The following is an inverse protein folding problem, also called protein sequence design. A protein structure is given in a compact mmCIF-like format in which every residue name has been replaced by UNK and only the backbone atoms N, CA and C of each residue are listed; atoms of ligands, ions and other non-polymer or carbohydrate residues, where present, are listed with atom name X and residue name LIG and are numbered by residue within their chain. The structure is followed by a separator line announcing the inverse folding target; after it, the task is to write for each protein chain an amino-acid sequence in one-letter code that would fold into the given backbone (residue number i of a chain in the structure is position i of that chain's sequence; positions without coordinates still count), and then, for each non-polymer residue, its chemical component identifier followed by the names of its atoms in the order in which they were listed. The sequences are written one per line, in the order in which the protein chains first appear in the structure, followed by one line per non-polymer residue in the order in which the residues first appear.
data_IF_683203934287
#
_entry.id   IF_683203934287
#
_cell.length_a   1.000
_cell.length_b   1.000
_cell.length_c   1.000
_cell.angle_alpha   90.00
_cell.angle_beta   90.00
_cell.angle_gamma   90.00
#
_symmetry.space_group_name_H-M   'P 1'
#
loop_
_entity.id
_entity.type
_entity.pdbx_description
1 polymer ?
#
# COMPACT_ATOMS: atom_id res chain seq x y z
N UNK A 1 -7.28 59.36 21.67
CA UNK A 1 -6.97 58.09 21.66
C UNK A 1 -6.86 58.08 20.29
N UNK A 2 -6.49 57.04 19.52
CA UNK A 2 -6.73 56.05 18.51
C UNK A 2 -6.70 54.71 18.77
N UNK A 3 -7.83 54.11 18.27
CA UNK A 3 -8.09 52.50 18.81
C UNK A 3 -7.73 52.21 17.40
N UNK A 4 -6.33 50.77 17.53
CA UNK A 4 -5.90 50.30 16.36
C UNK A 4 -7.14 48.95 16.32
N UNK A 5 -8.36 48.61 15.33
CA UNK A 5 -8.74 47.52 15.03
C UNK A 5 -7.50 46.36 14.23
N UNK A 6 -7.33 45.56 14.98
CA UNK A 6 -6.91 44.66 14.28
C UNK A 6 -7.99 43.27 14.14
N UNK A 7 -8.19 43.63 12.28
CA UNK A 7 -8.83 42.75 11.90
C UNK A 7 -8.53 41.20 11.67
N UNK A 8 -8.53 40.41 12.70
CA UNK A 8 -7.89 38.97 12.93
C UNK A 8 -9.00 38.17 11.45
N UNK A 9 -7.82 38.27 10.00
CA UNK A 9 -8.73 37.79 9.24
C UNK A 9 -8.08 36.22 9.18
N UNK A 10 -9.11 35.20 10.02
CA UNK A 10 -9.52 34.00 10.07
C UNK A 10 -9.52 33.38 8.51
N UNK A 11 -8.51 33.73 7.45
CA UNK A 11 -8.45 32.18 6.56
C UNK A 11 -9.14 30.70 6.90
N UNK A 12 -10.59 30.97 6.43
CA UNK A 12 -10.51 29.37 6.53
C UNK A 12 -9.57 28.02 6.41
N UNK A 13 -9.63 27.34 7.30
CA UNK A 13 -8.39 26.30 7.34
C UNK A 13 -9.16 25.31 6.09
N UNK A 14 -9.29 25.15 4.80
CA UNK A 14 -9.72 24.21 4.07
C UNK A 14 -9.01 22.81 4.50
N UNK A 15 -9.51 22.32 5.07
CA UNK A 15 -9.28 20.45 5.15
C UNK A 15 -9.55 20.10 3.64
N UNK A 16 -8.64 19.80 2.49
CA UNK A 16 -8.95 19.73 1.53
C UNK A 16 -9.08 18.20 1.25
N UNK A 17 -10.50 17.71 2.06
CA UNK A 17 -11.36 16.45 1.59
C UNK A 17 -11.19 15.65 0.43
N UNK A 18 -11.33 14.54 -0.28
CA UNK A 18 -11.21 13.99 -0.93
C UNK A 18 -12.85 14.89 -1.95
N UNK A 19 -13.03 15.08 -3.19
CA UNK A 19 -14.40 15.56 -3.85
C UNK A 19 -13.75 14.47 -5.23
N UNK A 20 -15.57 14.49 -5.88
CA UNK A 20 -15.83 14.36 -7.29
C UNK A 20 -15.45 15.72 -7.69
N UNK A 21 -14.29 15.55 -9.10
CA UNK A 21 -13.86 16.65 -9.71
C UNK A 21 -12.78 17.63 -9.03
N UNK A 22 -12.06 17.32 -7.82
CA UNK A 22 -10.78 18.00 -7.12
C UNK A 22 -9.92 18.77 -8.05
N UNK A 23 -10.16 18.44 -9.58
CA UNK A 23 -8.79 19.10 -10.48
C UNK A 23 -9.62 19.71 -10.76
N UNK A 24 -10.96 20.08 -11.28
CA UNK A 24 -12.28 20.94 -11.98
C UNK A 24 -11.44 22.26 -12.81
N UNK A 25 -10.50 23.42 -11.36
CA UNK A 25 -10.54 23.95 -11.92
C UNK A 25 -8.72 24.15 -12.20
N UNK A 26 -7.95 23.00 -11.44
CA UNK A 26 -6.32 22.88 -11.54
C UNK A 26 -5.90 22.02 -12.79
N UNK A 27 -6.20 21.54 -12.98
CA UNK A 27 -6.15 20.60 -14.59
C UNK A 27 -7.88 20.03 -14.88
N UNK A 28 -8.45 20.76 -15.45
CA UNK A 28 -9.54 20.87 -16.15
C UNK A 28 -10.08 19.53 -17.25
N UNK A 29 -8.60 19.07 -17.92
CA UNK A 29 -8.47 17.84 -18.84
C UNK A 29 -8.12 17.06 -17.87
N UNK A 30 -7.76 16.74 -16.22
CA UNK A 30 -6.92 15.70 -16.01
C UNK A 30 -7.85 14.39 -16.38
N UNK A 31 -9.02 13.64 -15.84
CA UNK A 31 -10.01 12.65 -16.11
C UNK A 31 -9.92 12.68 -17.90
N UNK A 32 -9.84 13.16 -18.36
CA UNK A 32 -9.87 13.11 -20.24
C UNK A 32 -8.66 12.73 -20.33
N UNK A 33 -7.55 12.60 -19.79
CA UNK A 33 -5.99 12.59 -19.94
C UNK A 33 -5.73 11.11 -19.52
N UNK A 34 -6.42 10.82 -18.38
CA UNK A 34 -6.51 9.35 -18.36
C UNK A 34 -7.31 8.73 -18.54
N UNK A 35 -8.89 8.63 -18.85
CA UNK A 35 -9.19 8.34 -19.90
C UNK A 35 -8.95 7.63 -21.32
N UNK A 36 -8.02 8.82 -22.02
CA UNK A 36 -7.41 8.40 -23.19
C UNK A 36 -6.38 7.81 -23.47
N UNK A 37 -5.87 7.89 -22.67
CA UNK A 37 -4.15 7.08 -22.51
C UNK A 37 -4.64 5.35 -22.17
N UNK A 38 -5.97 4.87 -21.48
CA UNK A 38 -6.26 4.23 -20.83
C UNK A 38 -7.27 3.08 -21.93
N UNK A 39 -8.46 4.03 -22.70
CA UNK A 39 -8.75 3.74 -24.23
C UNK A 39 -7.97 2.75 -25.08
N UNK A 40 -6.56 3.76 -25.39
CA UNK A 40 -5.47 3.02 -25.80
C UNK A 40 -4.70 2.07 -25.84
N UNK A 41 -4.84 2.04 -24.05
CA UNK A 41 -3.89 0.74 -24.11
C UNK A 41 -5.11 -0.94 -23.52
N UNK A 42 -5.80 -0.34 -23.53
CA UNK A 42 -6.76 -1.74 -23.64
C UNK A 42 -7.05 -1.98 -24.95
N UNK A 43 -7.56 -1.40 -25.99
CA UNK A 43 -7.51 -1.81 -26.94
C UNK A 43 -6.61 -2.31 -27.66
N UNK A 44 -5.02 -2.28 -27.07
CA UNK A 44 -3.83 -2.87 -27.16
C UNK A 44 -3.42 -4.39 -26.16
N UNK A 45 -3.93 -4.13 -24.74
CA UNK A 45 -4.06 -5.41 -23.92
C UNK A 45 -5.57 -5.29 -23.26
N UNK A 46 -6.50 -6.16 -23.57
CA UNK A 46 -7.55 -6.33 -22.68
C UNK A 46 -7.25 -6.69 -21.09
N UNK A 47 -5.70 -7.45 -20.64
CA UNK A 47 -5.41 -7.43 -19.59
C UNK A 47 -5.39 -6.60 -18.92
N UNK A 48 -5.20 -5.02 -19.17
CA UNK A 48 -4.46 -3.99 -18.28
C UNK A 48 -5.82 -3.53 -16.93
N UNK A 49 -7.07 -3.94 -17.21
CA UNK A 49 -8.04 -4.02 -16.46
C UNK A 49 -7.44 -5.06 -14.91
N UNK A 50 -6.92 -6.06 -15.22
CA UNK A 50 -6.62 -6.86 -14.16
C UNK A 50 -5.17 -6.70 -13.38
N UNK A 51 -4.76 -5.53 -14.25
CA UNK A 51 -3.54 -5.45 -13.42
C UNK A 51 -3.82 -3.67 -12.58
N UNK A 52 -4.35 -2.97 -13.56
CA UNK A 52 -4.76 -1.59 -12.69
C UNK A 52 -5.66 -2.11 -11.67
N UNK A 53 -6.86 -2.51 -11.46
CA UNK A 53 -7.31 -3.60 -10.22
C UNK A 53 -6.59 -4.05 -9.30
N UNK A 54 -5.63 -4.54 -9.70
CA UNK A 54 -5.01 -5.43 -8.73
C UNK A 54 -3.82 -4.09 -7.78
N UNK A 55 -3.06 -3.11 -9.01
CA UNK A 55 -2.20 -2.30 -8.46
C UNK A 55 -2.99 -1.63 -7.61
N UNK A 56 -4.06 -0.93 -7.53
CA UNK A 56 -5.55 -0.49 -6.93
C UNK A 56 -5.78 -1.16 -5.15
N UNK A 57 -5.76 -2.03 -5.17
CA UNK A 57 -5.79 -2.77 -4.11
C UNK A 57 -4.54 -3.08 -3.52
N UNK A 58 -3.70 -3.21 -4.09
CA UNK A 58 -2.28 -3.64 -2.98
C UNK A 58 -1.75 -1.81 -2.69
N UNK A 59 -1.69 -0.84 -3.41
CA UNK A 59 -1.33 0.29 -2.95
C UNK A 59 -2.34 0.64 -1.44
N UNK A 60 -3.65 0.61 -1.67
CA UNK A 60 -4.79 0.49 -0.61
C UNK A 60 -5.00 0.24 0.71
N UNK A 61 -4.28 -1.39 0.15
CA UNK A 61 -3.85 -2.22 1.33
C UNK A 61 -2.34 -1.80 2.25
N UNK A 62 -1.42 -1.24 1.53
CA UNK A 62 -0.40 -1.12 2.17
C UNK A 62 -0.18 0.59 2.37
N UNK A 63 0.09 0.91 3.88
CA UNK A 63 -0.23 2.13 4.26
C UNK A 63 -1.38 2.75 4.11
N UNK A 64 -1.93 2.86 3.12
CA UNK A 64 -3.17 3.79 2.04
C UNK A 64 -2.60 4.24 1.08
N UNK A 65 -3.98 4.22 0.23
CA UNK A 65 -4.57 4.81 -1.01
C UNK A 65 -3.70 6.14 -1.30
N UNK A 66 -2.33 6.31 -1.45
CA UNK A 66 -1.38 7.16 -1.72
C UNK A 66 0.21 6.73 -2.36
N UNK A 67 -0.59 5.49 -3.34
CA UNK A 67 0.48 5.28 -4.69
C UNK A 67 2.54 5.07 -4.16
N UNK A 68 2.57 4.70 -2.79
CA UNK A 68 3.90 3.94 -2.29
C UNK A 68 4.42 2.74 -3.25
N UNK A 69 3.24 2.20 -3.46
CA UNK A 69 3.46 1.04 -4.67
C UNK A 69 4.53 1.23 -5.71
N UNK A 70 4.16 2.23 -6.47
CA UNK A 70 4.60 3.15 -7.66
C UNK A 70 5.98 3.35 -7.33
N UNK A 71 6.66 3.55 -6.39
CA UNK A 71 8.16 3.69 -5.94
C UNK A 71 9.00 2.62 -6.60
N UNK A 72 10.31 3.06 -7.34
CA UNK A 72 10.73 2.17 -7.98
C UNK A 72 11.88 1.62 -6.95
N UNK A 73 12.81 0.12 -6.91
CA UNK A 73 13.87 0.38 -6.01
C UNK A 73 15.09 0.33 -6.57
N UNK A 74 16.27 1.02 -5.65
CA UNK A 74 17.29 1.27 -5.99
C UNK A 74 18.24 0.31 -5.61
N UNK A 75 19.41 -0.24 -6.12
CA UNK A 75 20.37 -0.61 -5.60
C UNK A 75 20.76 -0.62 -3.82
N UNK A 76 20.55 0.51 -3.28
CA UNK A 76 20.32 1.06 -2.17
C UNK A 76 19.25 1.28 -1.09
N UNK A 77 18.52 1.09 -1.88
CA UNK A 77 17.17 1.27 -1.06
C UNK A 77 15.88 0.26 -1.79
N UNK A 78 15.15 -0.38 -1.11
CA UNK A 78 14.72 -1.45 -1.67
C UNK A 78 13.16 -0.70 -1.86
N UNK A 79 11.74 -1.47 -2.17
CA UNK A 79 10.31 -0.56 -2.19
C UNK A 79 9.93 -1.75 -2.15
N UNK A 80 8.18 -1.48 -1.94
CA UNK A 80 7.49 -2.57 -1.86
C UNK A 80 6.99 -3.40 -3.02
N UNK A 81 7.82 -2.59 -4.29
CA UNK A 81 7.92 -3.66 -5.43
C UNK A 81 8.81 -4.93 -5.13
N UNK A 82 9.63 -5.24 -4.21
CA UNK A 82 10.29 -6.12 -3.77
C UNK A 82 9.88 -6.99 -3.46
N UNK A 83 8.20 -7.16 -2.43
CA UNK A 83 7.95 -7.52 -1.70
C UNK A 83 7.08 -8.79 -2.26
N UNK A 84 7.19 -10.03 -1.59
CA UNK A 84 7.05 -11.13 -2.43
C UNK A 84 5.16 -11.27 -3.18
N UNK A 85 4.14 -10.49 -2.96
CA UNK A 85 3.13 -9.94 -3.28
C UNK A 85 2.82 -9.05 -4.75
N UNK A 86 4.18 -8.30 -4.73
CA UNK A 86 4.12 -7.09 -5.71
C UNK A 86 4.90 -7.42 -6.71
N UNK A 87 5.73 -8.78 -6.40
CA UNK A 87 6.03 -9.22 -8.02
C UNK A 87 5.92 -9.62 -9.15
N UNK A 88 4.54 -9.81 -9.00
CA UNK A 88 3.62 -9.34 -10.45
C UNK A 88 2.41 -8.86 -10.63
N UNK A 89 2.61 -7.24 -9.77
CA UNK A 89 1.67 -6.13 -10.62
C UNK A 89 2.74 -5.53 -11.20
N UNK A 90 2.17 -4.91 -12.26
CA UNK A 90 2.40 -4.24 -13.30
C UNK A 90 1.51 -3.20 -13.59
N UNK A 91 1.50 -2.41 -15.30
CA UNK A 91 1.13 -1.13 -15.43
C UNK A 91 1.87 0.28 -14.85
N UNK A 92 2.80 -0.25 -14.03
CA UNK A 92 3.62 1.16 -13.52
C UNK A 92 3.94 1.91 -15.15
N UNK A 93 3.95 1.37 -15.87
CA UNK A 93 4.33 2.12 -17.37
C UNK A 93 2.72 2.63 -17.79
N UNK A 94 1.70 2.52 -17.19
CA UNK A 94 0.66 3.22 -18.04
C UNK A 94 0.50 4.69 -17.27
N UNK A 95 0.71 4.21 -15.75
CA UNK A 95 0.98 5.23 -14.41
C UNK A 95 1.67 6.25 -14.98
N UNK A 96 3.06 6.12 -15.40
CA UNK A 96 4.20 6.88 -16.03
C UNK A 96 3.62 7.82 -17.53
N UNK A 97 2.54 7.06 -18.03
CA UNK A 97 2.41 7.81 -19.54
C UNK A 97 1.73 8.55 -19.19
N UNK A 98 0.06 8.14 -18.51
CA UNK A 98 -0.16 9.24 -17.42
C UNK A 98 0.40 10.47 -17.01
N UNK A 99 0.99 10.02 -16.56
CA UNK A 99 1.57 11.19 -15.73
C UNK A 99 2.66 12.11 -16.34
N UNK A 100 3.32 11.54 -17.28
CA UNK A 100 4.09 12.46 -18.04
C UNK A 100 3.33 13.29 -19.02
N UNK A 101 1.84 12.71 -19.34
CA UNK A 101 0.83 13.66 -20.15
C UNK A 101 0.50 14.66 -19.73
N UNK A 102 -0.15 14.19 -18.27
CA UNK A 102 -0.67 15.21 -17.12
C UNK A 102 0.52 16.41 -16.71
N UNK A 103 1.87 16.23 -16.61
CA UNK A 103 2.70 16.92 -16.33
C UNK A 103 2.95 17.63 -17.42
N UNK A 104 2.89 17.55 -18.38
CA UNK A 104 2.50 18.50 -19.73
C UNK A 104 1.88 19.31 -19.85
N UNK A 105 0.81 19.62 -18.98
CA UNK A 105 -0.69 20.15 -19.46
C UNK A 105 -0.65 20.69 -17.75
N UNK A 106 -0.65 20.44 -16.68
CA UNK A 106 -1.00 20.71 -15.23
C UNK A 106 0.21 20.49 -14.22
N UNK A 107 1.48 21.11 -14.82
CA UNK A 107 2.64 20.42 -13.86
C UNK A 107 2.06 20.54 -12.23
N UNK A 108 2.82 19.69 -11.47
CA UNK A 108 2.78 19.78 -10.21
C UNK A 108 1.44 19.44 -9.84
N UNK A 109 0.06 19.38 -9.93
CA UNK A 109 -1.23 19.33 -10.00
C UNK A 109 -1.89 18.30 -9.52
N UNK A 110 -1.60 16.65 -10.30
CA UNK A 110 -2.38 15.97 -10.11
C UNK A 110 -1.24 14.92 -9.67
N UNK A 111 -2.23 14.23 -8.22
CA UNK A 111 -1.23 13.05 -7.53
C UNK A 111 -0.91 11.47 -8.44
N UNK A 112 -0.24 10.46 -8.17
CA UNK A 112 -0.03 9.57 -8.89
C UNK A 112 -1.34 8.81 -8.04
N UNK A 113 -1.78 8.81 -6.92
CA UNK A 113 -2.53 8.11 -6.00
C UNK A 113 -3.83 9.03 -6.84
N UNK A 114 -4.29 9.23 -7.10
CA UNK A 114 -5.64 10.09 -8.40
C UNK A 114 -5.28 9.30 -9.20
N UNK A 115 -4.22 9.13 -10.07
CA UNK A 115 -4.03 8.78 -11.33
C UNK A 115 -4.04 6.83 -11.25
N UNK A 116 -4.13 6.19 -10.14
CA UNK A 116 -4.07 5.01 -9.98
C UNK A 116 -5.49 4.51 -9.91
N UNK A 117 -6.04 5.27 -8.65
CA UNK A 117 -7.55 5.73 -8.73
C UNK A 117 -8.84 6.07 -10.01
N UNK A 118 -8.40 6.63 -10.79
CA UNK A 118 -8.70 6.84 -12.34
C UNK A 118 -8.74 6.36 -12.94
N UNK A 119 -7.42 5.95 -13.48
CA UNK A 119 -6.79 4.92 -14.81
C UNK A 119 -7.73 3.38 -14.23
N UNK A 120 -7.94 2.87 -13.12
CA UNK A 120 -8.69 1.75 -12.33
C UNK A 120 -10.25 1.99 -12.48
N UNK A 121 -10.95 2.87 -12.43
CA UNK A 121 -12.16 3.62 -12.91
C UNK A 121 -12.40 3.05 -14.36
N UNK A 122 -11.52 3.89 -15.56
CA UNK A 122 -11.56 3.59 -17.11
C UNK A 122 -11.22 2.60 -17.32
N UNK A 123 -10.27 1.97 -16.69
CA UNK A 123 -10.18 0.40 -17.54
C UNK A 123 -11.08 -0.89 -16.66
N UNK A 124 -11.99 -0.50 -15.79
CA UNK A 124 -13.25 -0.91 -15.49
C UNK A 124 -14.42 -1.01 -16.34
N UNK A 125 -14.33 0.62 -16.90
CA UNK A 125 -15.43 1.59 -17.58
C UNK A 125 -15.39 -0.23 -19.22
N UNK A 126 -14.30 0.27 -19.64
CA UNK A 126 -13.65 -0.56 -21.03
C UNK A 126 -13.74 -2.10 -20.87
N UNK A 127 -13.72 -2.52 -19.72
CA UNK A 127 -14.20 -3.93 -19.76
C UNK A 127 -15.09 -4.42 -19.71
N UNK A 128 -16.32 -2.73 -19.72
CA UNK A 128 -17.68 -3.46 -19.00
C UNK A 128 -18.59 -3.21 -18.03
N UNK A 129 -17.68 -3.07 -17.70
CA UNK A 129 -18.00 -2.28 -15.74
C UNK A 129 -18.96 -0.82 -16.22
N UNK A 130 -19.63 -0.82 -14.85
CA UNK A 130 -20.23 0.25 -14.35
C UNK A 130 -19.24 2.08 -14.66
N UNK A 131 -20.02 2.30 -14.92
CA UNK A 131 -18.89 3.90 -14.78
C UNK A 131 -19.71 4.83 -13.62
N UNK A 132 -17.99 5.38 -12.87
CA UNK A 132 -18.96 5.88 -11.41
C UNK A 132 -17.99 6.83 -10.90
N UNK A 133 -18.15 7.99 -10.51
CA UNK A 133 -17.61 9.06 -10.16
C UNK A 133 -16.56 8.89 -8.72
N UNK A 134 -14.90 9.20 -9.16
CA UNK A 134 -14.11 8.75 -8.27
C UNK A 134 -13.97 10.25 -8.12
N UNK A 135 -13.99 9.92 -5.96
CA UNK A 135 -13.58 11.56 -5.01
C UNK A 135 -11.79 11.53 -5.48
N UNK A 136 -11.30 12.23 -5.75
CA UNK A 136 -10.06 12.77 -6.00
C UNK A 136 -9.78 14.10 -5.13
N UNK A 137 -8.45 14.20 -5.35
CA UNK A 137 -7.33 15.10 -4.03
C UNK A 137 -6.74 14.19 -3.09
N UNK A 138 -6.20 13.42 -3.22
CA UNK A 138 -5.30 12.36 -2.62
C UNK A 138 -3.53 12.95 -3.19
N UNK A 139 -2.68 12.23 -1.84
CA UNK A 139 -1.75 12.95 -2.03
C UNK A 139 -0.96 11.87 -1.92
N UNK A 140 0.24 11.77 -2.61
CA UNK A 140 1.88 10.81 -2.84
C UNK A 140 2.26 10.25 -1.43
N UNK A 141 2.48 9.08 -1.07
CA UNK A 141 3.11 9.04 -0.16
C UNK A 141 5.06 9.16 -0.07
N UNK A 142 5.10 9.27 1.20
CA UNK A 142 6.76 9.56 1.18
C UNK A 142 7.57 8.33 1.86
N UNK A 143 6.74 7.12 1.62
CA UNK A 143 7.50 5.85 2.32
C UNK A 143 7.63 5.08 1.05
N UNK A 144 7.75 3.80 0.88
CA UNK A 144 7.69 2.57 0.15
C UNK A 144 8.96 1.75 0.78
N UNK A 145 7.99 0.48 0.97
CA UNK A 145 8.96 -0.37 2.09
C UNK A 145 8.84 -2.05 2.08
N UNK A 146 9.55 -2.79 1.55
CA UNK A 146 9.18 -4.43 1.16
C UNK A 146 8.59 -5.01 2.77
N UNK A 147 8.89 -4.17 3.49
CA UNK A 147 8.76 -4.86 5.32
C UNK A 147 6.93 -4.56 5.70
N UNK A 148 6.34 -3.18 4.91
CA UNK A 148 5.00 -2.35 5.28
C UNK A 148 4.27 -3.95 4.43
N UNK A 149 4.36 -4.70 3.83
CA UNK A 149 3.20 -5.42 2.64
C UNK A 149 3.26 -6.13 3.39
N UNK A 150 2.30 -6.41 3.85
CA UNK A 150 1.09 -7.32 4.50
C UNK A 150 -0.16 -7.60 4.11
N UNK A 151 -0.12 -8.70 3.00
CA UNK A 151 -1.37 -8.37 2.08
C UNK A 151 -2.04 -10.11 2.33
N UNK A 152 -3.30 -10.20 1.86
CA UNK A 152 -4.24 -11.62 2.14
C UNK A 152 -3.51 -12.38 1.22
N UNK A 153 -3.80 -13.48 1.91
CA UNK A 153 -3.10 -14.82 1.09
C UNK A 153 -4.15 -15.66 0.19
N UNK A 154 -4.04 -15.92 -0.73
CA UNK A 154 -5.02 -17.05 -1.56
C UNK A 154 -5.36 -18.24 -0.63
N UNK A 155 -4.38 -18.75 0.51
CA UNK A 155 -5.07 -19.81 0.71
C UNK A 155 -5.54 -19.74 2.15
N UNK A 156 -5.74 -18.48 2.22
CA UNK A 156 -6.74 -17.39 3.45
C UNK A 156 -8.12 -17.79 3.66
N UNK A 157 -8.71 -18.81 4.64
CA UNK A 157 -9.81 -18.83 5.00
C UNK A 157 -11.15 -16.99 4.69
N UNK A 158 -12.46 -17.77 4.85
CA UNK A 158 -13.04 -16.17 4.64
C UNK A 158 -12.89 -15.22 6.30
N UNK A 159 -12.79 -16.04 7.30
CA UNK A 159 -12.49 -15.23 8.11
C UNK A 159 -11.14 -14.61 9.11
N UNK A 160 -9.99 -15.16 7.98
CA UNK A 160 -8.96 -14.89 7.85
C UNK A 160 -8.22 -13.72 7.05
N UNK A 161 -9.21 -13.88 5.90
CA UNK A 161 -9.05 -12.84 5.11
C UNK A 161 -10.19 -11.61 5.15
N UNK A 162 -11.21 -11.73 6.08
CA UNK A 162 -12.24 -10.76 6.90
C UNK A 162 -11.04 -9.93 7.70
N UNK A 163 -10.14 -10.19 8.62
CA UNK A 163 -8.83 -9.48 9.58
C UNK A 163 -8.38 -8.52 8.22
N UNK A 164 -8.20 -8.54 7.89
CA UNK A 164 -6.62 -7.52 6.32
C UNK A 164 -7.78 -6.53 6.02
N UNK A 165 -9.35 -6.92 5.82
CA UNK A 165 -10.49 -5.78 5.50
C UNK A 165 -11.03 -5.06 6.37
N UNK A 166 -11.24 -5.30 7.92
CA UNK A 166 -11.54 -4.66 8.78
C UNK A 166 -11.27 -4.10 9.22
N UNK A 167 -9.18 -4.33 9.06
CA UNK A 167 -8.19 -3.50 9.63
C UNK A 167 -8.42 -1.76 8.63
N UNK A 168 -8.75 -2.06 7.30
CA UNK A 168 -8.64 -1.14 6.61
C UNK A 168 -10.67 -0.44 6.48
N UNK A 169 -10.96 -0.97 7.48
CA UNK A 169 -12.37 -0.22 7.25
C UNK A 169 -13.33 -1.18 6.45
N UNK A 170 -13.15 -2.21 5.86
CA UNK A 170 -13.99 -2.21 4.67
C UNK A 170 -14.84 -3.36 5.13
N UNK A 171 -16.35 -3.38 4.84
CA UNK A 171 -16.90 -4.96 5.20
C UNK A 171 -17.11 -5.83 4.73
N UNK A 172 -17.26 -6.82 5.50
CA UNK A 172 -17.80 -8.27 4.60
C UNK A 172 -18.06 -8.38 3.57
N UNK A 173 -19.23 -7.57 2.89
CA UNK A 173 -19.93 -7.48 1.90
C UNK A 173 -18.97 -6.83 0.80
N UNK A 174 -18.09 -6.04 1.17
CA UNK A 174 -17.52 -5.37 0.43
C UNK A 174 -15.93 -5.95 0.03
N UNK A 175 -15.52 -6.90 0.73
CA UNK A 175 -14.44 -7.94 0.63
C UNK A 175 -15.12 -9.00 -0.41
N UNK A 176 -16.34 -9.37 -0.39
CA UNK A 176 -16.90 -9.76 -1.28
C UNK A 176 -17.28 -9.49 -2.90
N UNK A 177 -17.57 -8.73 -2.74
CA UNK A 177 -17.53 -7.69 -4.06
C UNK A 177 -16.04 -7.47 -4.61
N UNK A 178 -15.25 -6.99 -3.65
CA UNK A 178 -13.85 -6.84 -4.18
C UNK A 178 -13.22 -7.67 -5.06
N UNK A 179 -13.29 -8.74 -4.14
CA UNK A 179 -12.64 -9.95 -4.64
C UNK A 179 -13.55 -10.92 -5.96
N UNK A 180 -14.63 -9.68 -6.36
CA UNK A 180 -15.44 -10.03 -7.70
C UNK A 180 -14.27 -9.76 -8.48
N UNK A 181 -13.09 -8.79 -7.97
CA UNK A 181 -12.56 -8.02 -9.26
C UNK A 181 -11.43 -9.54 -10.07
N UNK A 182 -11.60 -10.98 -9.58
CA UNK A 182 -10.88 -11.73 -9.79
C UNK A 182 -11.98 -12.47 -11.37
N UNK A 183 -13.33 -12.00 -11.25
CA UNK A 183 -13.79 -12.06 -12.76
C UNK A 183 -12.75 -11.65 -13.93
N UNK A 184 -11.81 -11.03 -13.92
CA UNK A 184 -10.91 -11.01 -14.81
C UNK A 184 -9.24 -10.87 -14.41
N UNK A 185 -8.37 -11.30 -15.20
CA UNK A 185 -7.06 -11.31 -14.92
C UNK A 185 -6.49 -13.01 -14.29
N UNK A 186 -5.78 -13.48 -14.05
CA UNK A 186 -4.83 -14.46 -13.87
C UNK A 186 -4.45 -14.82 -12.72
N UNK A 187 -3.87 -16.33 -11.74
CA UNK A 187 -3.45 -16.31 -11.53
C UNK A 187 -2.01 -17.18 -11.40
N UNK A 188 -0.80 -17.45 -11.36
CA UNK A 188 -0.15 -18.31 -11.45
C UNK A 188 0.09 -19.56 -10.72
N UNK A 189 0.21 -20.66 -11.08
CA UNK A 189 -0.10 -22.24 -10.37
C UNK A 189 0.42 -22.12 -9.19
N UNK A 190 1.27 -21.41 -8.76
CA UNK A 190 1.95 -22.02 -7.16
C UNK A 190 1.16 -21.12 -6.38
N UNK A 191 0.28 -20.29 -6.72
CA UNK A 191 -0.97 -19.24 -5.53
C UNK A 191 -2.28 -20.48 -5.47
N UNK A 192 -2.49 -21.64 -6.16
CA UNK A 192 -3.33 -22.97 -5.95
C UNK A 192 -3.02 -24.30 -6.20
N UNK A 193 -1.21 -24.58 -6.34
CA UNK A 193 -0.97 -25.53 -6.70
C UNK A 193 -1.73 -26.92 -5.18
N UNK A 194 -1.56 -26.41 -4.05
CA UNK A 194 -1.96 -27.53 -3.41
C UNK A 194 -3.16 -27.93 -3.93
N UNK A 195 -4.41 -27.14 -3.85
CA UNK A 195 -5.80 -27.25 -4.29
C UNK A 195 -5.65 -28.91 -5.42
N UNK A 196 -4.53 -28.64 -6.33
CA UNK A 196 -4.81 -29.73 -7.47
C UNK A 196 -3.61 -30.52 -7.23
N UNK A 197 -3.30 -30.75 -5.78
CA UNK A 197 -2.34 -32.41 -5.56
C UNK A 197 -2.34 -32.55 -4.40
N UNK A 198 -2.01 -31.56 -3.50
CA UNK A 198 -2.31 -32.14 -1.46
C UNK A 198 -2.96 -30.69 -0.89
N UNK A 199 -4.00 -30.70 -0.96
CA UNK A 199 -4.89 -29.70 -0.39
C UNK A 199 -4.81 -30.05 1.56
N UNK A 200 -4.46 -29.16 1.93
CA UNK A 200 -4.45 -29.04 3.57
C UNK A 200 -3.59 -30.09 3.79
N UNK A 201 -2.58 -30.80 2.86
CA UNK A 201 -1.62 -31.88 3.29
C UNK A 201 -1.90 -33.66 3.47
N UNK A 202 -3.45 -33.24 2.72
CA UNK A 202 -4.62 -34.89 2.87
C UNK A 202 -3.83 -35.53 1.39
N UNK A 203 -2.62 -35.47 0.95
CA UNK A 203 -2.19 -36.36 -0.53
C UNK A 203 -3.29 -35.86 -1.62
N UNK A 204 -4.59 -35.25 -1.59
CA UNK A 204 -5.43 -35.52 -2.47
C UNK A 204 -5.93 -33.84 -3.38
N UNK A 205 -6.55 -33.66 -4.31
CA UNK A 205 -6.86 -32.55 -4.80
C UNK A 205 -8.06 -32.38 -3.55
N UNK A 206 -8.47 -30.73 -3.63
CA UNK A 206 -9.46 -30.23 -2.85
C UNK A 206 -10.90 -30.71 -3.46
N UNK A 207 -11.85 -31.47 -2.51
CA UNK A 207 -13.00 -31.86 -2.70
C UNK A 207 -14.28 -30.67 -3.22
N UNK A 208 -13.90 -29.59 -2.88
CA UNK A 208 -14.62 -28.56 -3.93
C UNK A 208 -14.73 -28.57 -5.18
N UNK A 209 -12.84 -28.52 -5.61
CA UNK A 209 -12.38 -27.79 -6.96
C UNK A 209 -12.95 -28.93 -8.19
N UNK A 210 -13.88 -28.94 -8.78
CA UNK A 210 -14.64 -29.20 -10.37
C UNK A 210 -13.73 -29.62 -10.70
N UNK A 211 -13.95 -31.28 -10.83
CA UNK A 211 -13.27 -32.61 -11.47
C UNK A 211 -12.92 -32.49 -13.16
N UNK A 212 -13.51 -31.76 -13.63
CA UNK A 212 -13.29 -31.19 -15.14
C UNK A 212 -12.28 -30.07 -15.20
N UNK A 213 -12.53 -28.72 -14.66
CA UNK A 213 -11.59 -27.74 -14.00
C UNK A 213 -10.04 -28.09 -13.22
N UNK A 214 -10.16 -29.34 -12.08
CA UNK A 214 -8.89 -30.20 -11.79
C UNK A 214 -8.04 -30.34 -12.96
N UNK A 215 -9.25 -31.09 -13.88
CA UNK A 215 -8.70 -32.03 -14.67
C UNK A 215 -7.83 -31.19 -16.04
N UNK A 216 -7.74 -29.62 -16.30
CA UNK A 216 -7.81 -28.57 -17.12
C UNK A 216 -6.57 -28.30 -16.33
N UNK A 217 -6.66 -27.64 -15.19
CA UNK A 217 -5.11 -27.19 -14.03
C UNK A 217 -3.92 -27.70 -13.89
N UNK A 218 -4.54 -29.74 -13.78
CA UNK A 218 -3.50 -30.20 -13.65
C UNK A 218 -2.32 -30.09 -14.85
N UNK A 219 -3.02 -29.94 -16.04
CA UNK A 219 -2.28 -29.86 -17.21
C UNK A 219 -1.44 -28.43 -18.18
N UNK A 220 -2.10 -27.76 -17.22
CA UNK A 220 -1.47 -26.38 -17.30
C UNK A 220 -0.62 -25.97 -16.31
N UNK A 221 -0.70 -26.21 -15.45
CA UNK A 221 0.20 -26.31 -13.99
C UNK A 221 1.21 -27.34 -14.10
N UNK A 222 1.39 -28.34 -14.88
CA UNK A 222 1.89 -29.62 -14.36
C UNK A 222 1.93 -30.00 -13.15
N UNK A 223 3.42 -31.06 -12.74
CA UNK A 223 3.26 -31.72 -11.74
C UNK A 223 4.19 -31.08 -10.90
N UNK A 224 4.94 -30.44 -10.81
CA UNK A 224 6.08 -30.12 -10.44
C UNK A 224 5.88 -28.56 -10.27
N UNK A 225 6.50 -28.14 -9.07
CA UNK A 225 6.17 -26.14 -9.04
C UNK A 225 7.53 -25.59 -9.63
N UNK A 226 7.43 -24.37 -9.99
CA UNK A 226 8.40 -23.37 -10.92
C UNK A 226 8.53 -22.21 -10.18
N UNK A 227 9.71 -21.50 -10.13
CA UNK A 227 9.88 -20.42 -9.86
C UNK A 227 9.04 -19.37 -10.86
N UNK A 228 8.54 -18.42 -9.88
CA UNK A 228 7.14 -17.66 -10.49
C UNK A 228 7.43 -16.86 -11.93
N UNK A 229 8.86 -17.04 -12.54
CA UNK A 229 9.40 -16.20 -13.58
C UNK A 229 9.07 -17.48 -14.81
N UNK A 230 8.89 -19.22 -14.67
CA UNK A 230 8.75 -19.99 -15.09
C UNK A 230 7.12 -20.29 -15.21
N UNK A 231 6.82 -20.09 -13.89
CA UNK A 231 5.32 -20.85 -13.61
C UNK A 231 4.05 -20.61 -14.13
N UNK A 232 3.60 -21.26 -14.60
CA UNK A 232 2.18 -20.69 -15.69
C UNK A 232 0.94 -20.44 -15.03
N UNK A 233 -0.06 -19.89 -15.70
CA UNK A 233 -0.86 -18.76 -15.23
C UNK A 233 -2.17 -19.55 -15.47
N UNK A 234 -3.60 -19.63 -15.04
CA UNK A 234 -4.65 -19.63 -15.32
C UNK A 234 -5.15 -18.73 -14.98
N UNK A 235 -6.48 -18.14 -16.33
CA UNK A 235 -7.28 -17.01 -15.79
C UNK A 235 -8.29 -17.53 -14.52
N UNK A 236 -8.69 -16.36 -13.56
CA UNK A 236 -9.29 -16.85 -12.39
C UNK A 236 -10.72 -17.17 -13.12
N UNK A 237 -11.52 -16.21 -13.91
CA UNK A 237 -12.64 -16.69 -13.76
C UNK A 237 -12.14 -17.41 -15.46
N UNK A 238 -12.53 -18.86 -15.86
CA UNK A 238 -12.91 -19.77 -16.55
C UNK A 238 -13.89 -19.49 -17.77
N UNK A 239 -14.40 -18.72 -17.94
CA UNK A 239 -15.57 -18.31 -19.23
C UNK A 239 -15.76 -16.81 -19.60
N UNK A 240 -15.31 -15.63 -19.02
CA UNK A 240 -15.02 -13.91 -19.36
C UNK A 240 -14.47 -13.37 -19.04
N UNK A 241 -12.80 -13.64 -18.53
CA UNK A 241 -11.65 -13.45 -17.87
C UNK A 241 -11.29 -11.90 -18.55
N UNK A 242 -11.99 -11.20 -19.07
CA UNK A 242 -11.21 -9.89 -19.62
C UNK A 242 -12.37 -9.26 -19.84
N UNK A 243 -13.85 -9.30 -19.21
CA UNK A 243 -14.75 -8.80 -18.94
C UNK A 243 -15.58 -8.64 -17.34
N UNK A 244 -15.49 -7.45 -16.63
CA UNK A 244 -16.14 -7.14 -15.44
C UNK A 244 -17.52 -7.27 -15.50
N UNK A 245 -18.14 -8.75 -15.17
CA UNK A 245 -18.89 -9.12 -14.92
C UNK A 245 -19.50 -9.96 -13.99
N UNK A 246 -20.76 -10.64 -13.46
CA UNK A 246 -20.90 -11.52 -12.64
C UNK A 246 -20.37 -13.24 -12.70
N UNK A 247 -19.78 -13.36 -13.56
CA UNK A 247 -19.34 -14.97 -14.70
C UNK A 247 -18.34 -15.42 -12.99
N UNK A 248 -17.63 -14.54 -12.56
CA UNK A 248 -17.03 -15.49 -11.39
C UNK A 248 -18.02 -15.70 -10.14
N UNK A 249 -18.93 -15.02 -9.39
CA UNK A 249 -19.88 -15.93 -8.85
C UNK A 249 -20.44 -17.10 -9.44
N UNK A 250 -20.91 -16.93 -10.31
CA UNK A 250 -21.29 -18.00 -11.30
C UNK A 250 -20.60 -19.33 -11.30
N UNK A 251 -19.42 -18.95 -11.50
CA UNK A 251 -17.90 -20.33 -11.19
C UNK A 251 -18.26 -20.80 -9.73
N UNK A 252 -18.36 -19.86 -8.86
CA UNK A 252 -18.05 -20.51 -7.24
C UNK A 252 -19.13 -21.29 -6.91
N UNK A 253 -20.19 -20.54 -7.81
CA UNK A 253 -21.49 -21.86 -7.24
C UNK A 253 -21.35 -22.99 -8.24
N UNK A 254 -20.37 -23.17 -9.17
CA UNK A 254 -20.29 -25.07 -9.71
C UNK A 254 -18.55 -25.39 -9.43
N UNK A 255 -18.21 -25.12 -8.14
CA UNK A 255 -16.65 -25.34 -7.87
C UNK A 255 -15.74 -24.88 -8.89
N UNK A 256 -15.49 -24.19 -9.28
CA UNK A 256 -14.46 -23.29 -10.17
C UNK A 256 -13.74 -22.23 -9.83
N UNK A 257 -14.15 -21.49 -8.62
CA UNK A 257 -13.10 -20.62 -8.35
C UNK A 257 -11.48 -21.16 -8.01
N UNK A 258 -10.26 -20.46 -8.55
CA UNK A 258 -8.99 -21.34 -9.13
C UNK A 258 -8.56 -21.08 -7.58
N UNK A 259 -8.23 -20.19 -6.60
CA UNK A 259 -7.59 -19.74 -5.67
C UNK A 259 -8.37 -20.47 -4.18
N UNK A 260 -8.47 -20.49 -2.65
CA UNK A 260 -8.82 -21.01 -1.88
C UNK A 260 -10.28 -20.18 -1.58
N UNK A 261 -9.57 -18.94 -1.28
CA UNK A 261 -10.54 -17.83 -0.90
C UNK A 261 -11.50 -17.30 -1.69
N UNK A 262 -11.13 -17.35 -3.16
CA UNK A 262 -12.30 -17.33 -4.03
C UNK A 262 -13.46 -18.46 -3.92
N UNK A 263 -13.32 -20.06 -3.77
CA UNK A 263 -14.18 -20.85 -4.00
C UNK A 263 -14.89 -20.89 -2.44
N UNK A 264 -14.05 -20.82 -1.45
CA UNK A 264 -14.32 -20.83 -0.04
C UNK A 264 -15.66 -19.64 0.16
N UNK A 265 -15.87 -18.35 -0.93
CA UNK A 265 -16.93 -17.56 -0.42
C UNK A 265 -18.30 -18.25 -0.97
N UNK A 266 -18.49 -18.79 -1.75
CA UNK A 266 -19.85 -20.15 -2.29
C UNK A 266 -20.36 -21.15 -1.47
N UNK A 267 -19.13 -21.33 -0.18
CA UNK A 267 -19.26 -22.17 1.33
C UNK A 267 -19.36 -21.79 2.65
N UNK A 268 -19.20 -20.77 2.90
CA UNK A 268 -19.01 -20.10 3.80
C UNK A 268 -20.28 -19.55 4.64
N UNK A 269 -20.80 -19.81 5.49
CA UNK A 269 -22.59 -19.77 5.82
C UNK A 269 -22.27 -18.26 6.17
N UNK A 270 -21.20 -17.71 5.89
CA UNK A 270 -21.89 -16.08 6.47
C UNK A 270 -21.77 -15.31 4.76
N UNK A 271 -21.02 -16.04 3.66
CA UNK A 271 -20.94 -15.03 2.39
C UNK A 271 -21.76 -16.03 1.46
N UNK A 272 -21.95 -17.13 1.70
CA UNK A 272 -22.43 -17.60 0.81
C UNK A 272 -24.12 -17.28 -0.16
N UNK A 273 -24.96 -16.76 0.86
CA UNK A 273 -26.37 -16.41 0.40
C UNK A 273 -25.73 -15.13 -0.64
N UNK A 274 -24.91 -14.34 -0.06
CA UNK A 274 -24.17 -13.42 -0.76
C UNK A 274 -23.70 -13.29 -2.38
N UNK A 275 -22.92 -14.40 -2.23
CA UNK A 275 -22.51 -14.77 -3.38
C UNK A 275 -23.56 -15.48 -4.89
N UNK A 276 -24.48 -15.88 -4.18
CA UNK A 276 -25.81 -16.46 -4.27
C UNK A 276 -26.52 -15.38 -5.19
N UNK A 277 -26.82 -14.19 -4.44
CA UNK A 277 -27.46 -12.69 -4.76
C UNK A 277 -26.68 -12.33 -6.14
N UNK A 278 -25.50 -11.76 -5.91
CA UNK A 278 -24.29 -11.48 -6.85
C UNK A 278 -24.46 -12.52 -8.30
N UNK A 279 -24.12 -13.70 -7.86
CA UNK A 279 -24.42 -14.55 -9.60
C UNK A 279 -25.21 -14.24 -9.99
N UNK A 280 -26.95 -14.04 -8.97
CA UNK A 280 -27.82 -14.16 -9.79
C UNK A 280 -28.09 -12.26 -10.43
N UNK A 281 -27.87 -11.52 -9.67
CA UNK A 281 -27.87 -10.11 -10.16
C UNK A 281 -26.97 -9.56 -10.83
N UNK A 282 -26.37 -9.33 -12.36
CA UNK A 282 -25.34 -8.64 -12.51
C UNK A 282 -25.28 -7.21 -12.84
N UNK A 283 -26.23 -7.01 -12.72
CA UNK A 283 -26.64 -4.86 -12.75
C UNK A 283 -26.28 -4.83 -10.92
N UNK A 284 -26.51 -5.62 -10.38
CA UNK A 284 -26.97 -5.45 -8.51
C UNK A 284 -24.95 -5.38 -8.46
N UNK A 285 -24.29 -6.52 -8.88
CA UNK A 285 -23.08 -6.47 -8.98
C UNK A 285 -22.17 -5.47 -8.72
N UNK A 286 -22.31 -5.10 -10.24
CA UNK A 286 -21.85 -4.09 -10.99
C UNK A 286 -21.75 -2.59 -10.25
N UNK A 287 -22.93 -2.30 -9.47
CA UNK A 287 -23.05 -1.11 -8.84
C UNK A 287 -22.43 -1.14 -7.44
N UNK A 288 -22.58 -2.18 -6.87
CA UNK A 288 -21.47 -2.56 -5.81
C UNK A 288 -20.08 -2.70 -5.84
N UNK A 289 -19.91 -3.31 -6.89
CA UNK A 289 -18.33 -2.88 -7.45
C UNK A 289 -17.77 -1.68 -7.39
N UNK A 290 -18.70 -1.03 -7.98
CA UNK A 290 -18.14 0.83 -8.08
C UNK A 290 -18.15 1.42 -6.62
N UNK A 291 -19.62 1.53 -5.97
CA UNK A 291 -19.50 1.40 -4.98
C UNK A 291 -18.31 1.23 -3.38
N UNK A 292 -18.20 -0.12 -4.06
CA UNK A 292 -16.96 -0.53 -3.33
C UNK A 292 -15.29 -0.43 -3.44
N UNK A 293 -15.17 0.08 -4.66
CA UNK A 293 -14.00 0.35 -5.21
C UNK A 293 -13.90 1.76 -4.91
N UNK A 294 -14.66 2.61 -4.86
CA UNK A 294 -14.65 4.19 -4.37
C UNK A 294 -14.59 4.25 -2.61
N UNK A 295 -14.83 3.14 -1.83
CA UNK A 295 -14.97 2.63 -0.47
C UNK A 295 -13.58 2.61 -0.26
N UNK A 296 -12.98 1.79 -1.23
CA UNK A 296 -11.47 0.83 -1.11
C UNK A 296 -10.37 2.39 -1.27
N UNK A 297 -10.77 3.29 -2.19
CA UNK A 297 -10.22 4.46 -3.16
C UNK A 297 -9.78 5.43 -1.39
N UNK A 298 -10.96 5.12 -0.32
CA UNK A 298 -11.14 6.37 0.54
C UNK A 298 -9.93 5.99 1.52
N UNK A 299 -9.24 4.63 1.42
CA UNK A 299 -8.66 4.25 2.59
C UNK A 299 -7.56 4.75 3.32
N UNK A 300 -7.29 5.38 4.23
CA UNK A 300 -5.97 6.03 5.04
C UNK A 300 -5.27 6.89 3.76
N UNK A 301 -5.92 7.82 3.11
CA UNK A 301 -5.88 8.63 2.43
C UNK A 301 -4.56 9.83 2.75
N UNK A 302 -3.63 10.59 2.36
CA UNK A 302 -3.19 11.39 2.32
C UNK A 302 -3.87 13.02 1.50
N UNK A 303 -4.48 13.71 2.72
CA UNK A 303 -4.89 15.09 2.13
C UNK A 303 -4.52 16.43 2.17
N UNK A 304 -4.39 17.52 1.72
CA UNK A 304 -4.08 18.81 2.03
C UNK A 304 -2.81 18.64 1.66
N UNK A 305 -1.86 18.70 3.10
CA UNK A 305 -0.31 19.06 2.96
C UNK A 305 0.09 17.91 3.88
N UNK A 306 -0.40 16.80 3.97
CA UNK A 306 0.30 15.34 3.64
C UNK A 306 1.41 14.76 2.76
N UNK A 307 1.97 13.92 3.02
CA UNK A 307 2.59 13.50 1.83
C UNK A 307 2.93 14.77 0.75
N UNK A 308 2.99 14.56 -0.89
CA UNK A 308 3.42 15.62 -1.63
C UNK A 308 2.89 15.25 -3.05
N UNK A 309 3.08 15.78 -4.13
CA UNK A 309 2.40 15.82 -5.72
C UNK A 309 3.77 15.25 -6.16
N UNK A 310 3.93 14.31 -6.78
CA UNK A 310 5.14 13.58 -7.41
C UNK A 310 5.36 13.89 -8.52
N UNK A 311 6.38 14.69 -9.03
CA UNK A 311 6.82 14.42 -10.75
C UNK A 311 6.60 13.73 -11.51
N UNK A 312 7.53 12.65 -10.99
CA UNK A 312 7.54 11.10 -11.34
C UNK A 312 7.06 10.07 -10.32
N UNK A 313 6.27 9.48 -10.75
CA UNK A 313 5.48 8.48 -9.85
C UNK A 313 6.43 7.65 -9.57
N UNK A 314 7.76 7.08 -10.32
CA UNK A 314 8.91 6.26 -9.80
C UNK A 314 9.79 6.39 -8.43
N UNK A 315 9.64 7.78 -8.18
CA UNK A 315 10.29 8.21 -7.44
C UNK A 315 9.91 9.23 -6.29
N UNK A 316 9.85 9.74 -4.98
CA UNK A 316 10.03 11.22 -4.13
C UNK A 316 10.66 11.94 -4.93
N UNK A 317 9.99 13.42 -4.93
CA UNK A 317 10.93 14.34 -5.09
C UNK A 317 11.66 14.95 -4.02
N UNK A 318 13.14 15.09 -4.93
CA UNK A 318 13.77 16.00 -3.97
C UNK A 318 13.33 16.75 -2.97
N UNK A 319 13.54 16.30 -1.99
CA UNK A 319 13.29 17.43 -0.63
C UNK A 319 14.68 18.37 -0.89
N UNK A 320 14.12 19.64 -1.54
CA UNK A 320 15.16 20.78 -1.68
C UNK A 320 15.37 21.04 0.17
N UNK A 321 16.45 21.48 0.66
CA UNK A 321 16.82 21.27 2.25
C UNK A 321 16.34 22.98 2.00
N UNK A 322 15.82 23.40 3.27
CA UNK A 322 15.21 24.53 3.22
C UNK A 322 16.15 26.03 3.30
N UNK A 323 16.15 26.76 1.87
CA UNK A 323 17.19 27.37 1.24
C UNK A 323 18.01 27.90 2.77
N UNK A 324 19.20 27.66 2.52
CA UNK A 324 20.51 27.92 3.58
C UNK A 324 20.30 29.11 3.62
N UNK A 325 19.72 29.02 4.74
CA UNK A 325 19.88 31.31 5.36
C UNK A 325 21.41 31.70 5.08
N UNK A 326 21.04 32.85 4.49
CA UNK A 326 22.65 33.06 4.39
C UNK A 326 23.18 33.56 5.50
N UNK A 327 24.14 33.13 5.92
CA UNK A 327 24.95 33.14 7.14
C UNK A 327 24.87 34.16 7.99
N UNK A 328 24.22 34.24 9.23
CA UNK A 328 23.91 35.19 9.56
C UNK A 328 25.42 36.07 9.98
N UNK A 329 25.48 37.44 9.53
CA UNK A 329 26.53 38.13 9.49
C UNK A 329 27.67 38.23 11.02
N UNK A 330 28.36 37.66 11.50
CA UNK A 330 28.98 37.99 12.61
C UNK A 330 28.15 38.82 13.63
N UNK A 331 27.80 38.78 14.99
CA UNK A 331 27.35 39.65 15.68
C UNK A 331 28.74 41.35 15.69
N UNK A 332 28.38 42.46 15.59
CA UNK A 332 29.10 43.04 15.31
C UNK A 332 30.31 43.10 16.87
N UNK A 333 31.50 43.85 16.98
CA UNK A 333 32.49 43.62 17.64
C UNK A 333 31.57 44.33 18.97
N UNK A 334 31.84 44.21 20.22
CA UNK A 334 31.38 44.79 21.23
C UNK A 334 31.74 45.88 21.45
N UNK A 335 31.09 47.16 21.80
CA UNK A 335 31.86 48.20 21.40
C UNK A 335 32.92 48.30 22.97
N UNK A 336 34.08 48.76 22.94
CA UNK A 336 35.48 48.78 23.95
C UNK A 336 34.63 49.32 25.48
N UNK A 337 34.81 48.47 26.42
CA UNK A 337 34.31 49.00 27.65
C UNK A 337 35.26 50.01 28.03
N UNK A 338 34.62 51.32 29.01
CA UNK A 338 35.27 52.20 29.45
C UNK A 338 36.55 51.95 30.17
N UNK A 339 37.56 52.98 30.23
CA UNK A 339 38.50 53.06 31.01
C UNK A 339 38.16 52.73 32.93
N UNK A 340 38.14 51.94 33.56
CA UNK A 340 38.29 52.19 35.07
C UNK A 340 39.74 52.58 35.18
N UNK A 341 39.34 53.39 36.51
CA UNK A 341 40.26 54.20 37.30
C UNK A 341 41.76 53.26 38.12
N UNK A 342 42.92 53.83 37.86
CA UNK A 342 44.05 52.49 39.19
C UNK A 342 43.62 52.47 40.53
N UNK A 343 43.72 51.30 40.89
CA UNK A 343 43.72 51.22 42.35
C UNK A 343 45.33 51.17 43.41
N UNK A 344 45.81 51.57 43.98
CA UNK A 344 47.49 51.03 44.57
C UNK A 344 47.01 49.86 45.37
N UNK A 345 48.42 48.75 45.23
CA UNK A 345 48.33 47.45 46.22
C UNK A 345 48.55 47.88 47.01
N UNK A 346 48.16 46.42 47.91
CA UNK A 346 48.22 46.20 49.18
C UNK A 346 48.61 45.06 49.78
N UNK A 347 49.66 44.79 51.07
CA UNK A 347 50.44 43.50 51.04
C UNK A 347 50.03 41.90 51.23
N UNK A 348 51.56 40.99 51.00
CA UNK A 348 51.32 39.89 51.35
C UNK A 348 52.14 39.61 52.79
N UNK A 349 52.54 38.39 53.23
CA UNK A 349 51.79 37.33 53.34
C UNK A 349 51.38 36.73 54.71
N UNK A 350 51.15 35.63 55.03
CA UNK A 350 51.80 34.76 56.31
C UNK A 350 51.65 33.21 55.61
N UNK A 351 52.11 32.24 56.32
CA UNK A 351 51.44 30.57 55.86
C UNK A 351 51.50 30.09 57.02
N UNK A 352 51.84 28.64 56.69
CA UNK A 352 50.71 27.80 57.11
C UNK A 352 50.93 27.08 58.88
N UNK A 353 50.15 25.62 59.18
CA UNK A 353 50.89 24.38 58.83
C UNK A 353 49.70 23.58 58.61
N UNK A 354 50.13 22.01 58.24
CA UNK A 354 49.73 21.03 58.02
C UNK A 354 50.37 19.08 58.61
N UNK A 355 50.14 18.21 58.63
CA UNK A 355 48.56 17.37 58.35
C UNK A 355 48.18 16.28 59.42
N UNK A 356 47.51 15.62 58.89
CA UNK A 356 47.23 14.39 59.37
C UNK A 356 46.66 13.06 58.71
N UNK A 357 47.72 11.76 58.48
CA UNK A 357 47.05 10.49 59.02
C UNK A 357 45.83 9.58 57.70
N UNK A 358 46.04 8.65 57.44
CA UNK A 358 45.43 7.74 56.96
C UNK A 358 45.33 6.76 57.84
N UNK A 359 45.39 5.34 58.19
CA UNK A 359 44.21 4.29 56.89
C UNK A 359 43.15 3.76 57.42
N UNK A 360 42.78 2.60 57.66
CA UNK A 360 42.88 1.51 56.51
C UNK A 360 41.01 0.84 55.94
N UNK A 361 40.54 -0.32 55.77
CA UNK A 361 39.35 -1.19 55.13
C UNK A 361 39.17 -1.88 55.84
N UNK A 362 38.31 -2.95 55.75
CA UNK A 362 37.80 -4.48 55.93
C UNK A 362 36.78 -4.81 55.02
N UNK A 363 36.58 -6.28 54.96
CA UNK A 363 35.81 -7.36 54.42
C UNK A 363 35.17 -7.49 54.20
N UNK A 364 34.65 -8.24 52.89
CA UNK A 364 33.14 -8.54 52.46
C UNK A 364 33.42 -10.57 53.73
N UNK A 365 32.30 -11.97 53.85
CA UNK A 365 32.06 -12.48 51.99
C UNK A 365 30.48 -12.70 52.19
N UNK A 366 30.29 -13.76 51.60
CA UNK A 366 28.94 -15.30 51.74
C UNK A 366 27.57 -14.25 51.02
N UNK A 367 27.19 -14.58 49.65
CA UNK A 367 27.34 -16.12 49.12
C UNK A 367 26.17 -16.91 49.75
N UNK A 368 25.37 -17.73 48.76
CA UNK A 368 24.10 -18.35 48.69
C UNK A 368 23.51 -18.64 47.76
N UNK A 369 22.91 -19.44 47.03
CA UNK A 369 23.45 -19.79 45.61
C UNK A 369 21.98 -20.29 44.35
N UNK A 370 22.46 -21.06 43.22
CA UNK A 370 22.08 -20.99 41.79
C UNK A 370 20.99 -22.44 41.88
N UNK A 371 19.92 -21.64 41.28
CA UNK A 371 18.83 -22.75 40.58
C UNK A 371 18.79 -23.02 38.86
N UNK A 372 18.52 -24.06 38.49
CA UNK A 372 18.84 -24.52 37.66
C UNK A 372 18.43 -24.24 36.07
N UNK A 373 19.28 -23.77 35.23
CA UNK A 373 18.74 -23.69 33.71
C UNK A 373 17.56 -24.56 33.14
N UNK A 374 16.29 -24.69 32.40
CA UNK A 374 15.67 -25.04 31.22
C UNK A 374 16.32 -24.86 30.12
N UNK A 375 17.07 -26.48 29.95
CA UNK A 375 17.70 -26.09 28.79
C UNK A 375 16.55 -25.92 27.56
N UNK A 376 17.00 -24.90 26.67
CA UNK A 376 16.48 -24.30 25.12
C UNK A 376 17.22 -24.83 24.14
N UNK A 377 17.24 -26.11 23.52
CA UNK A 377 17.15 -26.75 22.37
C UNK A 377 17.01 -25.68 21.43
N UNK A 378 17.83 -25.08 20.28
CA UNK A 378 17.33 -24.50 19.16
C UNK A 378 16.59 -24.90 18.06
N UNK A 379 15.51 -24.86 17.33
CA UNK A 379 15.22 -25.47 15.99
C UNK A 379 15.99 -24.85 15.06
N UNK A 380 16.27 -26.50 14.34
CA UNK A 380 17.19 -26.66 13.20
C UNK A 380 17.38 -25.33 12.03
N UNK A 381 18.03 -25.47 11.45
CA UNK A 381 17.39 -24.04 10.15
C UNK A 381 17.31 -25.50 8.95
N UNK A 382 15.97 -24.86 8.58
CA UNK A 382 15.32 -25.31 7.04
C UNK A 382 16.05 -24.73 6.08
N UNK A 383 16.79 -25.38 5.35
CA UNK A 383 17.14 -24.54 3.43
C UNK A 383 16.22 -24.49 2.65
N UNK A 384 16.94 -24.28 1.45
CA UNK A 384 15.95 -22.85 0.56
C UNK A 384 15.51 -21.30 1.10
N UNK A 385 16.54 -20.52 0.49
CA UNK A 385 16.67 -20.30 -1.06
C UNK A 385 15.62 -20.77 -2.25
#
# INVERSE_FOLDING_TARGET
MRTLLIVLSFLPLTLATLQVGFYKNSCPQAESIVESVIENRFFNDFSITAALLRMYFHDCFVNGCDASILIASTDDTPSEQDAGPNLTVRGFDIIAEIKSNLEAVCPNTVSCADIIALATRDAVVQSGGLNYSVPTGRRDGLRSDPNDVDLPNPSLTVSQALQFFTAKGISLNDMVVLLGCHTVGVAHCVFFRDRLQDFNGSGLPDPTLNRTLLTKLNKTCGPVQKPLNQDKTAFLDQNTSFFVDNSYYKQLLVGKGILQIDEELAFDSSTANFVKTLASNSSGFLQLLADALVRMGNVQVLEGTAGEIRKNCSIFNSMLPPPVSSPVPPPSPPLSPPIAPSVPPSPSPLLPPAPSSLPPQSNSPSALPSAPTPSYLPPAPSPWQ
#
